data_IF_173727226533
#
_entry.id   IF_173727226533
#
_cell.length_a   1.000
_cell.length_b   1.000
_cell.length_c   1.000
_cell.angle_alpha   90.00
_cell.angle_beta   90.00
_cell.angle_gamma   90.00
#
_symmetry.space_group_name_H-M   'P 1'
#
loop_
_entity.id
_entity.type
_entity.pdbx_description
1 polymer ?
#
# COMPACT_ATOMS: atom_id res chain seq x y z
N UNK A 1 -30.48 54.61 -60.28
CA UNK A 1 -31.42 54.79 -60.62
C UNK A 1 -31.55 53.79 -61.86
N UNK A 2 -33.19 52.88 -61.95
CA UNK A 2 -33.59 51.85 -63.19
C UNK A 2 -32.18 49.91 -62.68
N UNK A 3 -32.81 49.70 -61.62
CA UNK A 3 -34.12 48.22 -62.08
C UNK A 3 -33.95 47.41 -62.66
N UNK A 4 -33.68 45.78 -62.65
CA UNK A 4 -34.62 45.52 -62.02
C UNK A 4 -34.60 43.68 -61.90
N UNK A 5 -34.92 43.13 -61.01
CA UNK A 5 -35.23 41.21 -60.88
C UNK A 5 -34.52 40.06 -61.58
N UNK A 6 -34.24 39.31 -61.02
CA UNK A 6 -34.91 38.33 -60.32
C UNK A 6 -35.67 37.37 -61.25
N UNK A 7 -34.93 36.20 -62.15
CA UNK A 7 -35.99 34.93 -61.75
C UNK A 7 -35.03 34.00 -61.50
N UNK A 8 -35.47 32.72 -60.13
CA UNK A 8 -35.26 31.65 -59.70
C UNK A 8 -36.17 30.66 -60.62
N UNK A 9 -36.00 29.52 -61.09
CA UNK A 9 -36.36 28.42 -61.14
C UNK A 9 -35.76 27.23 -62.27
N UNK A 10 -35.52 25.89 -62.21
CA UNK A 10 -35.73 25.12 -61.22
C UNK A 10 -35.34 23.62 -61.53
N UNK A 11 -34.80 23.36 -61.19
CA UNK A 11 -34.08 21.47 -61.27
C UNK A 11 -33.48 20.89 -62.58
N UNK A 12 -32.12 20.11 -62.28
CA UNK A 12 -32.85 19.26 -62.98
C UNK A 12 -30.76 18.51 -62.89
N UNK A 13 -29.84 17.73 -61.74
CA UNK A 13 -30.07 16.19 -61.60
C UNK A 13 -28.32 16.31 -61.89
N UNK A 14 -27.63 15.91 -60.54
CA UNK A 14 -26.70 14.83 -60.42
C UNK A 14 -25.51 14.75 -61.62
N UNK A 15 -24.60 14.98 -60.95
CA UNK A 15 -23.21 14.17 -61.01
C UNK A 15 -22.03 15.60 -60.62
N UNK A 16 -21.61 14.87 -59.18
CA UNK A 16 -20.22 15.61 -58.59
C UNK A 16 -20.06 15.10 -57.11
N UNK A 17 -20.01 13.88 -56.92
CA UNK A 17 -19.90 13.23 -55.57
C UNK A 17 -19.14 13.60 -54.79
N UNK A 18 -19.10 14.36 -53.74
CA UNK A 18 -18.47 13.82 -52.26
C UNK A 18 -16.85 14.35 -52.20
N UNK A 19 -16.47 15.47 -52.29
CA UNK A 19 -15.14 15.88 -51.72
C UNK A 19 -15.41 15.53 -50.01
N UNK A 20 -14.72 14.47 -49.77
CA UNK A 20 -14.62 13.69 -48.36
C UNK A 20 -13.50 15.10 -47.53
N UNK A 21 -14.24 15.53 -46.85
CA UNK A 21 -13.62 16.04 -45.58
C UNK A 21 -14.02 14.89 -44.20
N UNK A 22 -12.78 14.13 -44.64
CA UNK A 22 -12.24 12.79 -43.69
C UNK A 22 -11.58 13.50 -42.12
N UNK A 23 -12.42 13.33 -41.08
CA UNK A 23 -11.41 13.69 -39.65
C UNK A 23 -10.60 12.94 -39.61
N UNK A 24 -9.44 14.59 -38.82
CA UNK A 24 -8.26 13.92 -38.53
C UNK A 24 -8.53 14.96 -37.12
N UNK A 25 -9.76 13.94 -36.56
CA UNK A 25 -9.60 14.07 -35.05
C UNK A 25 -8.62 12.86 -34.19
N UNK A 26 -7.28 14.04 -34.57
CA UNK A 26 -6.88 13.11 -34.02
C UNK A 26 -6.60 13.16 -31.95
N UNK A 27 -7.39 11.80 -32.03
CA UNK A 27 -7.62 11.50 -30.56
C UNK A 27 -6.36 11.95 -29.57
N UNK A 28 -5.74 12.40 -29.14
CA UNK A 28 -4.74 12.40 -28.26
C UNK A 28 -4.97 11.54 -27.12
N UNK A 29 -4.75 10.20 -27.82
CA UNK A 29 -4.73 8.91 -26.62
C UNK A 29 -3.25 9.31 -25.75
N UNK A 30 -4.13 10.54 -24.37
CA UNK A 30 -3.31 10.27 -23.19
C UNK A 30 -3.06 8.82 -22.91
N UNK A 31 -1.49 7.96 -22.45
CA UNK A 31 -1.44 7.24 -21.98
C UNK A 31 -2.38 6.74 -21.31
N UNK A 32 -3.23 5.97 -20.89
CA UNK A 32 -3.85 5.74 -19.76
C UNK A 32 -3.23 4.62 -18.62
N UNK A 33 -2.30 5.40 -18.19
CA UNK A 33 -1.58 4.43 -16.90
C UNK A 33 -2.50 3.89 -16.05
N UNK A 34 -3.39 4.36 -15.51
CA UNK A 34 -4.54 4.40 -14.94
C UNK A 34 -5.64 3.40 -15.00
N UNK A 35 -5.91 3.29 -15.74
CA UNK A 35 -6.94 2.31 -17.00
C UNK A 35 -6.46 1.08 -16.52
N UNK A 36 -5.13 0.78 -17.41
CA UNK A 36 -4.32 -0.36 -17.09
C UNK A 36 -4.27 -0.88 -15.79
N UNK A 37 -3.90 0.33 -14.65
CA UNK A 37 -3.84 -0.92 -13.42
C UNK A 37 -4.93 -0.75 -12.74
N UNK A 38 -6.30 -0.15 -12.99
CA UNK A 38 -7.45 -0.36 -12.32
C UNK A 38 -7.89 -1.92 -13.13
N UNK A 39 -7.86 -2.44 -14.25
CA UNK A 39 -8.42 -3.47 -15.02
C UNK A 39 -7.51 -4.73 -14.46
N UNK A 40 -6.17 -4.57 -14.84
CA UNK A 40 -5.00 -5.32 -13.84
C UNK A 40 -5.71 -5.72 -12.60
N UNK A 41 -5.94 -5.07 -11.27
CA UNK A 41 -6.36 -5.21 -9.96
C UNK A 41 -7.42 -5.75 -9.88
N UNK A 42 -8.31 -5.40 -11.28
CA UNK A 42 -9.75 -5.77 -11.10
C UNK A 42 -9.67 -7.46 -11.39
N UNK A 43 -9.34 -7.62 -12.78
CA UNK A 43 -8.61 -9.47 -12.87
C UNK A 43 -7.98 -9.85 -12.11
N UNK A 44 -7.34 -9.21 -11.53
CA UNK A 44 -6.47 -10.07 -9.83
C UNK A 44 -7.67 -10.46 -8.66
N UNK A 45 -8.79 -9.28 -8.67
CA UNK A 45 -9.46 -9.60 -8.10
C UNK A 45 -10.27 -11.20 -7.97
N UNK A 46 -10.53 -10.51 -9.45
CA UNK A 46 -11.74 -12.15 -10.24
C UNK A 46 -11.29 -13.20 -9.95
N UNK A 47 -9.31 -13.67 -10.49
CA UNK A 47 -8.48 -14.64 -10.55
C UNK A 47 -8.59 -15.03 -8.80
N UNK A 48 -8.62 -14.30 -7.84
CA UNK A 48 -8.40 -14.79 -6.75
C UNK A 48 -9.51 -15.78 -6.23
N UNK A 49 -10.57 -14.94 -6.98
CA UNK A 49 -11.97 -15.51 -6.07
C UNK A 49 -12.31 -16.41 -5.03
N UNK A 50 -12.03 -17.60 -4.73
CA UNK A 50 -12.79 -18.86 -3.70
C UNK A 50 -11.21 -18.62 -2.95
N UNK A 51 -10.33 -18.27 -2.75
CA UNK A 51 -9.26 -17.85 -2.06
C UNK A 51 -9.49 -16.95 -1.25
N UNK A 52 -9.50 -15.53 -1.90
CA UNK A 52 -10.32 -14.58 -0.67
C UNK A 52 -11.35 -14.91 0.31
N UNK A 53 -12.46 -16.00 0.03
CA UNK A 53 -13.39 -16.58 0.43
C UNK A 53 -13.12 -17.60 1.51
N UNK A 54 -12.08 -18.56 1.21
CA UNK A 54 -11.73 -19.61 2.17
C UNK A 54 -10.10 -19.67 2.49
N UNK A 55 -9.55 -18.82 3.14
CA UNK A 55 -8.15 -18.93 3.92
C UNK A 55 -8.39 -18.94 5.12
N UNK A 56 -6.75 -19.80 5.42
CA UNK A 56 -6.32 -19.58 7.03
C UNK A 56 -6.47 -18.24 7.98
N UNK A 57 -6.39 -17.15 7.06
CA UNK A 57 -6.93 -15.93 7.89
C UNK A 57 -8.04 -15.70 8.25
N UNK A 58 -8.82 -16.48 8.01
CA UNK A 58 -10.47 -16.30 8.33
C UNK A 58 -10.47 -14.45 7.91
N UNK A 59 -10.44 -14.17 7.34
CA UNK A 59 -10.16 -12.32 6.46
C UNK A 59 -10.55 -12.72 4.52
N UNK A 60 -10.84 -11.73 4.46
CA UNK A 60 -11.14 -11.93 2.75
C UNK A 60 -9.82 -11.03 2.19
N UNK A 61 -8.42 -11.80 2.17
CA UNK A 61 -7.05 -11.38 2.23
C UNK A 61 -6.54 -13.42 1.38
N UNK A 62 -5.41 -12.60 0.54
CA UNK A 62 -4.80 -13.62 0.44
C UNK A 62 -3.01 -12.71 0.13
N UNK A 63 -2.10 -13.69 0.87
CA UNK A 63 -1.16 -13.21 0.73
C UNK A 63 0.05 -13.94 0.14
N UNK A 64 0.92 -13.22 -0.99
CA UNK A 64 2.18 -13.70 -1.23
C UNK A 64 3.24 -13.36 -1.45
N UNK A 65 4.52 -13.87 -1.73
CA UNK A 65 5.91 -13.47 -1.11
C UNK A 65 6.56 -14.23 -1.93
N UNK A 66 7.91 -13.31 -2.57
CA UNK A 66 9.19 -14.06 -2.98
C UNK A 66 10.27 -13.08 -2.61
N UNK A 67 11.45 -14.14 -2.85
CA UNK A 67 12.86 -13.64 -2.40
C UNK A 67 13.74 -14.26 -3.76
N UNK A 68 14.16 -13.12 -4.41
CA UNK A 68 15.30 -13.37 -5.29
C UNK A 68 17.00 -13.20 -4.78
N UNK A 69 17.65 -13.21 -5.62
CA UNK A 69 18.78 -13.01 -5.28
C UNK A 69 19.37 -12.08 -4.12
N UNK A 70 18.98 -10.68 -4.37
CA UNK A 70 19.10 -9.82 -3.79
C UNK A 70 17.52 -8.59 -3.76
N UNK A 71 16.32 -9.33 -3.56
CA UNK A 71 15.11 -7.88 -3.29
C UNK A 71 14.22 -9.31 -2.52
N UNK A 72 13.23 -8.84 -1.91
CA UNK A 72 12.17 -9.34 -1.24
C UNK A 72 11.09 -8.80 -1.68
N UNK A 73 9.80 -9.33 -1.99
CA UNK A 73 8.57 -8.66 -2.43
C UNK A 73 7.62 -9.38 -1.56
N UNK A 74 6.32 -8.93 -0.87
CA UNK A 74 5.54 -9.61 0.01
C UNK A 74 4.14 -8.73 -0.68
N UNK A 75 3.54 -9.03 -0.85
CA UNK A 75 2.09 -8.61 -1.44
C UNK A 75 0.76 -9.08 -0.63
N UNK A 76 -0.10 -8.21 -0.42
CA UNK A 76 -1.45 -8.73 0.30
C UNK A 76 -2.42 -8.00 -0.79
N UNK A 77 -3.66 -8.91 -1.14
CA UNK A 77 -4.70 -8.52 -1.60
C UNK A 77 -5.67 -8.56 -0.94
N UNK A 78 -6.55 -7.85 -0.76
CA UNK A 78 -7.60 -7.75 0.30
C UNK A 78 -8.81 -7.24 0.29
N UNK A 79 -9.80 -7.78 0.43
CA UNK A 79 -11.28 -6.74 0.47
C UNK A 79 -11.17 -6.10 2.06
N UNK A 80 -11.34 -4.78 2.01
CA UNK A 80 -12.04 -3.67 3.00
C UNK A 80 -13.69 -3.77 3.14
N UNK A 81 -14.15 -3.13 4.17
CA UNK A 81 -15.58 -3.34 4.08
C UNK A 81 -15.43 -1.66 4.16
N UNK A 82 -15.29 -1.16 3.39
CA UNK A 82 -14.62 0.65 3.60
C UNK A 82 -15.56 0.98 1.95
N UNK A 83 -16.30 1.76 1.82
CA UNK A 83 -16.33 2.28 0.60
C UNK A 83 -15.49 3.40 -0.25
N UNK A 84 -14.22 2.76 -1.43
CA UNK A 84 -13.63 3.34 -2.23
C UNK A 84 -13.10 5.17 -2.13
N UNK A 85 -14.38 5.51 -2.13
CA UNK A 85 -14.39 7.19 -1.49
C UNK A 85 -13.85 7.53 -0.45
N UNK A 86 -14.09 6.26 0.53
CA UNK A 86 -13.55 7.07 1.83
C UNK A 86 -11.60 6.35 1.97
N UNK A 87 -11.75 5.11 1.48
CA UNK A 87 -10.35 5.03 0.79
C UNK A 87 -9.72 5.65 0.77
N UNK A 88 -9.60 6.14 -0.77
CA UNK A 88 -9.58 6.96 -1.68
C UNK A 88 -8.74 8.39 -1.06
N UNK A 89 -10.07 8.99 -0.09
CA UNK A 89 -10.12 10.14 0.86
C UNK A 89 -8.73 10.55 1.56
N UNK A 90 -8.67 9.09 2.16
CA UNK A 90 -7.45 9.18 3.10
C UNK A 90 -6.27 8.85 3.22
N UNK A 91 -6.47 7.73 1.80
CA UNK A 91 -5.17 6.84 1.48
C UNK A 91 -4.01 7.94 0.45
N UNK A 92 -5.21 8.25 -0.22
CA UNK A 92 -4.68 9.43 -1.97
C UNK A 92 -4.71 10.59 -1.60
N UNK A 93 -5.06 11.35 -0.44
CA UNK A 93 -4.67 13.11 -0.59
C UNK A 93 -3.84 13.81 -0.79
N UNK A 94 -3.67 14.35 -1.53
CA UNK A 94 -2.27 15.03 -1.76
C UNK A 94 -1.93 16.01 -0.66
N UNK A 95 -2.86 16.41 0.25
CA UNK A 95 -2.54 17.26 0.90
C UNK A 95 -2.38 16.41 2.69
N UNK A 96 -3.15 15.93 2.80
CA UNK A 96 -3.62 15.11 4.21
C UNK A 96 -3.40 13.71 3.90
N UNK A 97 -2.69 13.11 2.88
CA UNK A 97 -2.60 11.31 2.75
C UNK A 97 -0.52 11.12 3.23
N UNK A 98 0.59 12.36 2.76
CA UNK A 98 1.52 11.66 3.64
C UNK A 98 1.19 11.56 5.24
N UNK A 99 0.68 12.58 5.85
CA UNK A 99 0.35 12.70 7.22
C UNK A 99 -0.57 11.76 7.17
N UNK A 100 -1.40 11.08 6.99
CA UNK A 100 -2.22 10.02 7.40
C UNK A 100 -1.87 8.60 6.88
N UNK A 101 -0.88 8.50 5.80
CA UNK A 101 0.44 7.36 5.86
C UNK A 101 0.91 7.51 7.76
N UNK A 102 1.22 8.67 7.98
CA UNK A 102 2.22 8.58 9.19
C UNK A 102 1.26 7.92 10.66
N UNK A 103 -0.12 8.50 10.37
CA UNK A 103 -1.06 7.48 11.64
C UNK A 103 -1.12 6.13 10.87
N UNK A 104 -0.87 5.91 9.61
CA UNK A 104 -0.93 4.02 9.53
C UNK A 104 0.03 4.14 10.14
N UNK A 105 1.50 4.30 9.77
CA UNK A 105 2.68 3.93 9.75
C UNK A 105 3.25 3.45 11.33
N UNK A 106 2.78 4.74 11.76
CA UNK A 106 3.09 4.64 13.46
C UNK A 106 2.51 3.69 14.31
N UNK A 107 1.54 3.02 13.67
CA UNK A 107 1.01 1.34 14.13
C UNK A 107 1.85 0.47 14.53
N UNK A 108 2.70 0.65 13.29
CA UNK A 108 3.74 -0.58 13.50
C UNK A 108 4.60 -0.68 14.53
N UNK A 109 5.12 -1.64 15.29
CA UNK A 109 5.89 -1.62 16.72
C UNK A 109 7.12 -1.63 16.78
N UNK A 110 7.86 -1.73 15.10
CA UNK A 110 9.45 -0.70 15.16
C UNK A 110 9.27 0.66 14.36
N UNK A 111 8.12 1.01 14.04
CA UNK A 111 8.13 2.50 14.15
C UNK A 111 8.12 3.64 15.29
N UNK A 112 9.03 4.53 15.20
CA UNK A 112 9.06 5.14 16.67
C UNK A 112 8.81 6.75 16.08
N UNK A 113 8.95 7.00 15.32
CA UNK A 113 8.26 8.39 14.80
C UNK A 113 8.17 8.37 13.33
N UNK A 114 6.89 9.00 12.76
CA UNK A 114 6.86 9.02 11.37
C UNK A 114 6.15 11.11 11.74
N UNK A 115 6.65 11.99 10.36
CA UNK A 115 6.29 12.85 10.54
C UNK A 115 6.04 13.27 9.01
N UNK A 116 5.17 13.39 7.92
CA UNK A 116 4.91 14.65 7.11
C UNK A 116 5.65 15.40 6.87
N UNK A 117 6.50 15.87 5.93
CA UNK A 117 6.93 16.81 5.94
C UNK A 117 6.93 17.37 3.83
N UNK A 118 6.57 18.73 3.19
CA UNK A 118 6.85 18.73 2.01
C UNK A 118 7.89 20.05 1.85
N UNK A 119 8.32 19.46 0.83
CA UNK A 119 9.40 20.18 -0.25
C UNK A 119 9.71 20.42 -0.95
N UNK A 120 10.31 21.09 -1.74
CA UNK A 120 10.61 21.61 -3.00
C UNK A 120 10.33 19.88 -4.30
N UNK A 121 10.32 19.10 -3.69
CA UNK A 121 10.73 17.73 -4.46
C UNK A 121 9.40 16.70 -3.88
N UNK A 122 8.39 17.14 -3.49
CA UNK A 122 7.40 16.61 -2.96
C UNK A 122 7.06 16.13 -1.89
N UNK A 123 6.50 15.77 -1.37
CA UNK A 123 5.70 14.88 0.01
C UNK A 123 7.01 14.01 0.25
N UNK A 124 7.16 14.26 1.88
CA UNK A 124 8.33 12.96 2.11
C UNK A 124 8.23 12.91 4.02
N UNK A 125 8.10 10.98 3.51
CA UNK A 125 7.71 11.07 5.54
C UNK A 125 9.09 10.51 6.34
N UNK A 126 8.85 11.53 6.68
CA UNK A 126 10.63 11.00 7.97
C UNK A 126 9.86 10.22 9.13
N UNK A 127 10.29 8.62 8.94
CA UNK A 127 10.42 7.47 9.51
C UNK A 127 11.06 7.23 10.00
N UNK A 128 11.20 6.97 11.77
CA UNK A 128 12.45 6.28 12.57
C UNK A 128 11.90 5.17 12.80
N UNK A 129 12.80 4.02 12.34
CA UNK A 129 13.03 2.39 12.86
C UNK A 129 13.45 2.27 13.74
N UNK A 130 13.24 1.39 14.72
CA UNK A 130 13.47 0.89 15.98
C UNK A 130 13.15 -0.71 16.12
N UNK A 131 13.78 -1.23 17.41
CA UNK A 131 13.40 -2.03 18.35
C UNK A 131 12.27 -2.08 18.72
N UNK A 132 11.55 -3.27 19.74
CA UNK A 132 9.72 -3.38 20.11
C UNK A 132 9.82 -2.81 21.56
N UNK A 133 10.41 -1.73 21.87
CA UNK A 133 10.91 -0.90 23.09
C UNK A 133 10.73 0.48 22.49
N UNK A 134 10.70 1.50 23.90
CA UNK A 134 10.54 2.86 23.74
C UNK A 134 11.90 2.97 23.44
N UNK A 135 12.20 4.20 22.85
CA UNK A 135 13.75 4.35 22.40
C UNK A 135 13.76 5.79 22.24
N UNK A 136 15.01 7.05 22.02
CA UNK A 136 15.38 8.03 21.68
C UNK A 136 15.75 7.98 20.60
N UNK A 137 15.34 8.83 19.67
CA UNK A 137 15.61 9.00 18.11
C UNK A 137 16.70 8.69 17.52
N UNK A 138 17.71 9.19 18.38
CA UNK A 138 19.01 9.22 17.81
C UNK A 138 19.41 7.87 17.90
N UNK A 139 18.56 6.69 18.35
CA UNK A 139 18.89 5.19 18.62
C UNK A 139 18.41 4.35 17.97
N UNK A 140 17.75 5.09 16.71
CA UNK A 140 17.30 4.59 15.83
C UNK A 140 17.51 4.72 14.08
N UNK A 141 16.97 4.24 13.42
CA UNK A 141 17.63 4.66 11.81
C UNK A 141 16.02 5.01 11.14
N UNK A 142 16.94 6.50 10.57
CA UNK A 142 15.96 7.36 9.88
C UNK A 142 15.83 6.78 8.28
N UNK A 143 14.56 6.40 7.80
CA UNK A 143 14.29 6.43 6.40
C UNK A 143 13.19 7.65 5.81
N UNK A 144 13.46 8.01 4.77
CA UNK A 144 12.74 8.84 4.26
C UNK A 144 12.13 8.76 3.14
N UNK A 145 10.91 8.12 3.31
CA UNK A 145 9.93 7.76 2.30
C UNK A 145 9.61 8.95 1.34
N UNK A 146 9.61 8.99 -0.06
CA UNK A 146 9.20 9.88 -1.38
C UNK A 146 7.42 9.67 -0.75
N UNK A 147 6.46 10.40 -0.85
CA UNK A 147 5.18 10.14 -1.12
C UNK A 147 5.36 10.41 -2.91
N UNK A 148 4.35 9.35 -3.22
CA UNK A 148 4.17 10.06 -4.61
C UNK A 148 2.75 8.97 -4.79
N UNK A 149 1.85 9.96 -5.51
CA UNK A 149 0.02 9.56 -6.48
C UNK A 149 0.96 9.41 -7.85
N UNK A 150 0.55 8.02 -7.93
CA UNK A 150 1.44 7.21 -9.44
C UNK A 150 0.47 7.10 -10.23
N UNK A 151 -0.90 7.01 -9.69
CA UNK A 151 -2.13 6.91 -10.55
C UNK A 151 -3.14 7.49 -9.28
N UNK A 152 -4.11 8.20 -10.28
CA UNK A 152 -5.80 8.78 -9.43
C UNK A 152 -6.71 8.97 -10.84
N UNK A 153 -7.79 8.03 -10.62
CA UNK A 153 -9.23 8.09 -11.04
C UNK A 153 -10.52 8.22 -10.58
N UNK A 154 -11.36 8.07 -10.47
CA UNK A 154 -12.94 7.96 -10.36
C UNK A 154 -12.91 6.60 -9.19
N UNK A 155 -12.57 5.52 -10.50
CA UNK A 155 -12.14 4.12 -9.91
C UNK A 155 -11.20 3.28 -9.16
N UNK A 156 -9.95 4.23 -9.14
CA UNK A 156 -8.80 3.49 -9.46
C UNK A 156 -7.72 4.24 -8.15
N UNK A 157 -6.93 4.10 -7.97
CA UNK A 157 -5.61 5.01 -7.03
C UNK A 157 -4.25 4.24 -7.23
N UNK A 158 -3.26 4.44 -7.10
CA UNK A 158 -1.90 4.07 -6.81
C UNK A 158 -1.41 4.96 -5.61
N UNK A 159 -0.48 4.72 -4.43
CA UNK A 159 0.34 5.70 -4.01
C UNK A 159 1.38 4.82 -3.57
N UNK A 160 2.30 5.28 -4.02
CA UNK A 160 4.17 4.74 -3.40
C UNK A 160 4.44 5.45 -2.50
N UNK A 161 4.63 4.92 -1.72
CA UNK A 161 6.10 5.09 -0.48
C UNK A 161 7.64 4.69 -1.03
N UNK A 162 8.68 5.40 -1.13
CA UNK A 162 9.71 4.67 -1.89
C UNK A 162 11.19 5.56 -0.71
N UNK A 163 12.00 4.46 -0.55
CA UNK A 163 13.06 5.43 0.05
C UNK A 163 14.34 4.37 -0.65
N UNK A 164 15.38 4.76 -0.73
CA UNK A 164 16.66 4.35 -1.24
C UNK A 164 17.69 3.71 -0.75
N UNK A 165 16.85 3.65 0.73
CA UNK A 165 18.20 3.31 2.03
C UNK A 165 17.10 2.93 3.13
N UNK A 166 17.40 1.95 3.76
CA UNK A 166 17.37 1.77 5.18
C UNK A 166 17.85 0.97 6.48
N UNK A 167 17.55 -0.05 7.32
CA UNK A 167 18.89 -0.16 7.89
C UNK A 167 19.28 -1.38 7.66
N UNK A 168 20.22 -0.81 8.45
CA UNK A 168 21.09 -2.42 8.19
C UNK A 168 21.57 -2.63 6.83
N UNK A 169 21.88 -1.75 5.86
CA UNK A 169 22.41 -2.25 4.41
C UNK A 169 21.32 -2.47 3.34
N UNK A 170 19.97 -2.34 4.22
CA UNK A 170 19.39 -2.60 3.08
C UNK A 170 18.48 -1.17 2.43
N UNK A 171 18.22 -1.27 1.01
CA UNK A 171 18.02 -0.49 -0.02
C UNK A 171 16.12 -0.61 -0.65
N UNK A 172 16.16 0.63 -1.59
CA UNK A 172 15.22 -0.17 -2.35
C UNK A 172 13.53 -0.01 -2.00
N UNK A 173 13.17 0.33 -0.92
CA UNK A 173 12.13 0.56 -0.29
C UNK A 173 10.66 1.00 -1.05
N UNK A 174 10.27 0.02 -1.00
CA UNK A 174 8.80 0.20 -2.00
C UNK A 174 7.64 -0.32 -0.91
N UNK A 175 7.14 0.52 -0.60
CA UNK A 175 5.72 0.19 -0.13
C UNK A 175 4.25 0.92 -0.97
N UNK A 176 3.67 0.16 -1.79
CA UNK A 176 2.77 0.75 -2.35
C UNK A 176 1.02 0.05 -2.31
N UNK A 177 0.57 0.94 -2.31
CA UNK A 177 -1.42 0.54 -2.17
C UNK A 177 -1.63 1.45 -3.55
N UNK A 178 -2.69 -0.07 -3.92
CA UNK A 178 -3.56 0.32 -5.29
C UNK A 178 -4.90 -0.15 -4.31
N UNK A 179 -5.57 0.35 -5.32
CA UNK A 179 -7.25 0.21 -4.69
C UNK A 179 -8.41 0.29 -5.86
N UNK A 180 -9.44 -0.57 -5.97
CA UNK A 180 -10.52 -0.42 -6.81
C UNK A 180 -12.02 -0.40 -5.93
N UNK A 181 -12.99 -0.39 -6.22
CA UNK A 181 -14.22 -0.65 -5.02
C UNK A 181 -14.65 -1.93 -6.53
N UNK A 182 -15.22 -2.38 -5.19
CA UNK A 182 -15.90 -3.99 -5.50
C UNK A 182 -17.19 -4.23 -5.14
N UNK A 183 -18.08 -3.20 -5.09
CA UNK A 183 -19.01 -3.26 -4.63
C UNK A 183 -19.21 -1.64 -4.25
N UNK A 184 -20.90 -1.28 -3.78
CA UNK A 184 -20.62 0.36 -3.19
C UNK A 184 -20.29 0.27 -1.48
N UNK A 185 -19.72 -0.82 -1.06
CA UNK A 185 -19.21 -0.63 0.54
C UNK A 185 -17.93 -1.08 0.76
N UNK A 186 -17.39 -1.60 -0.24
CA UNK A 186 -16.39 -2.50 -0.45
C UNK A 186 -15.06 -1.98 -1.13
N UNK A 187 -13.88 -2.34 -1.02
CA UNK A 187 -12.58 -1.54 -1.59
C UNK A 187 -11.57 -3.14 -1.78
N UNK A 188 -11.67 -3.21 -2.52
CA UNK A 188 -10.52 -4.37 -2.67
C UNK A 188 -8.67 -3.80 -3.33
N UNK A 189 -8.08 -4.11 -2.17
CA UNK A 189 -6.63 -3.29 -1.98
C UNK A 189 -5.73 -4.39 -2.43
N UNK A 190 -4.71 -3.83 -3.16
CA UNK A 190 -3.39 -4.63 -3.42
C UNK A 190 -2.03 -3.63 -2.49
N UNK A 191 -1.66 -4.44 -1.39
CA UNK A 191 -0.37 -4.04 -0.84
C UNK A 191 0.67 -4.27 -1.28
N UNK A 192 1.86 -3.78 -1.36
CA UNK A 192 2.84 -4.34 -2.03
C UNK A 192 3.97 -4.06 -0.89
N UNK A 193 4.57 -4.56 -0.26
CA UNK A 193 5.77 -4.04 0.74
C UNK A 193 7.28 -5.14 -0.02
N UNK A 194 8.17 -4.04 -0.29
CA UNK A 194 9.55 -4.61 -0.89
C UNK A 194 10.92 -3.95 -0.28
N UNK A 195 11.77 -4.40 -0.42
CA UNK A 195 13.06 -3.86 -0.44
C UNK A 195 13.93 -4.96 -0.89
N UNK A 196 15.29 -3.93 -1.66
CA UNK A 196 16.57 -4.87 -1.87
C UNK A 196 17.75 -4.97 -0.56
N UNK A 197 18.73 -5.67 -0.99
CA UNK A 197 19.88 -5.52 -0.20
C UNK A 197 21.18 -5.87 -1.28
N UNK A 198 22.01 -5.80 -0.37
CA UNK A 198 23.62 -5.95 -1.24
C UNK A 198 24.45 -7.23 -0.33
N UNK A 199 25.01 -7.73 -0.78
CA UNK A 199 25.93 -8.64 -0.05
C UNK A 199 26.31 -8.24 1.68
N UNK A 200 26.41 -7.39 2.26
CA UNK A 200 26.73 -6.88 3.61
C UNK A 200 25.42 -7.15 3.84
N UNK A 201 24.15 -6.53 3.51
CA UNK A 201 23.02 -6.63 3.89
C UNK A 201 22.49 -8.61 3.69
N UNK A 202 22.80 -9.43 2.96
CA UNK A 202 22.55 -10.73 3.24
C UNK A 202 23.23 -11.48 4.30
N UNK A 203 24.40 -10.70 4.32
CA UNK A 203 25.21 -11.63 5.41
C UNK A 203 24.56 -11.10 6.72
N UNK A 204 24.35 -9.59 7.28
CA UNK A 204 23.77 -9.60 8.20
C UNK A 204 22.43 -9.99 8.81
N UNK A 205 21.68 -10.44 8.02
CA UNK A 205 20.71 -11.08 8.04
C UNK A 205 20.46 -12.70 8.17
N UNK A 206 21.93 -13.36 7.80
CA UNK A 206 21.72 -14.61 8.17
C UNK A 206 22.43 -14.83 9.34
N UNK A 207 23.78 -13.72 9.70
CA UNK A 207 23.61 -13.90 11.16
C UNK A 207 22.08 -13.73 12.17
N UNK A 208 21.30 -12.78 12.03
CA UNK A 208 19.95 -12.42 12.72
C UNK A 208 19.14 -13.70 12.58
N UNK A 209 19.08 -14.13 11.40
CA UNK A 209 18.14 -15.57 11.26
C UNK A 209 19.05 -16.66 12.00
N UNK A 210 20.38 -16.58 12.31
CA UNK A 210 21.06 -17.96 12.93
C UNK A 210 20.90 -17.80 14.50
N UNK A 211 19.84 -16.46 15.60
CA UNK A 211 20.19 -15.83 16.18
C UNK A 211 18.62 -15.97 16.53
N UNK A 212 18.16 -14.22 16.81
CA UNK A 212 16.92 -13.85 17.19
C UNK A 212 15.92 -14.22 16.49
N UNK A 213 16.61 -14.27 15.01
CA UNK A 213 15.14 -14.67 13.75
C UNK A 213 14.80 -16.14 13.78
N UNK A 214 15.26 -17.28 14.76
CA UNK A 214 15.25 -18.72 13.87
C UNK A 214 14.02 -19.28 14.09
N UNK A 215 13.08 -18.41 14.92
CA UNK A 215 11.77 -19.19 15.36
C UNK A 215 10.85 -18.39 14.82
N UNK A 216 11.09 -17.40 14.15
CA UNK A 216 10.45 -16.55 13.51
C UNK A 216 9.49 -16.79 12.13
N UNK A 217 8.77 -16.95 11.90
CA UNK A 217 7.77 -17.90 10.39
C UNK A 217 7.07 -16.84 9.94
N UNK A 218 6.86 -17.00 9.08
CA UNK A 218 5.63 -16.27 8.03
C UNK A 218 4.35 -17.17 8.02
N UNK A 219 3.39 -16.85 6.80
CA UNK A 219 1.86 -17.05 6.77
C UNK A 219 2.16 -18.55 5.68
N UNK A 220 3.02 -18.55 4.67
CA UNK A 220 3.18 -19.52 3.64
C UNK A 220 3.50 -20.63 4.12
N UNK A 221 2.50 -21.70 3.83
CA UNK A 221 3.18 -22.99 4.05
C UNK A 221 4.19 -23.61 3.24
N UNK A 222 4.59 -24.17 3.68
CA UNK A 222 6.32 -25.14 2.56
C UNK A 222 5.99 -26.88 2.69
N UNK A 223 4.84 -26.88 3.60
CA UNK A 223 4.51 -28.85 3.96
C UNK A 223 4.58 -28.83 5.57
N UNK A 224 4.37 -30.10 5.37
CA UNK A 224 3.94 -30.50 6.99
C UNK A 224 3.58 -31.85 7.06
N UNK A 225 4.27 -33.08 7.97
CA UNK A 225 3.27 -34.20 8.09
C UNK A 225 2.07 -33.70 8.40
N UNK A 226 0.86 -34.90 8.70
CA UNK A 226 -0.28 -34.81 8.58
C UNK A 226 -0.93 -34.13 9.85
N UNK A 227 -1.34 -32.96 10.32
CA UNK A 227 -1.74 -32.36 11.11
C UNK A 227 -1.04 -30.46 11.87
N UNK A 228 -0.04 -31.00 11.39
CA UNK A 228 0.97 -28.92 11.52
C UNK A 228 1.29 -28.93 10.79
N UNK A 229 0.86 -27.27 10.03
CA UNK A 229 1.63 -26.58 9.04
C UNK A 229 2.73 -26.32 9.53
N UNK A 230 4.07 -26.35 8.50
CA UNK A 230 5.38 -25.71 8.80
C UNK A 230 5.45 -24.58 7.77
N UNK A 231 5.25 -23.86 8.49
CA UNK A 231 5.62 -21.66 8.01
C UNK A 231 6.83 -21.62 7.61
N UNK A 232 7.04 -20.85 6.51
CA UNK A 232 8.06 -20.63 5.69
C UNK A 232 9.08 -19.53 6.94
N UNK A 233 10.20 -19.77 7.10
CA UNK A 233 10.89 -19.16 8.07
C UNK A 233 11.92 -18.02 7.54
N UNK A 234 13.01 -17.53 7.92
CA UNK A 234 13.72 -17.08 7.13
C UNK A 234 13.74 -15.61 7.00
N UNK A 235 14.45 -15.61 5.66
CA UNK A 235 13.97 -13.76 5.49
C UNK A 235 12.18 -13.24 4.86
N UNK A 236 12.01 -14.59 4.13
CA UNK A 236 10.80 -14.61 3.28
C UNK A 236 9.85 -14.28 4.63
N UNK A 237 9.83 -15.65 5.69
CA UNK A 237 9.33 -15.15 6.90
C UNK A 237 8.65 -14.28 7.21
N UNK A 238 10.42 -13.55 7.56
CA UNK A 238 10.49 -12.10 8.45
C UNK A 238 9.60 -10.88 7.43
N UNK A 239 9.69 -11.35 6.09
CA UNK A 239 8.97 -10.06 4.83
C UNK A 239 8.08 -10.53 4.98
N UNK A 240 7.18 -11.58 5.02
CA UNK A 240 5.38 -12.18 5.37
C UNK A 240 4.81 -11.27 6.54
N UNK A 241 5.69 -11.49 7.82
CA UNK A 241 5.32 -10.99 8.84
C UNK A 241 5.22 -9.39 8.87
N UNK A 242 6.12 -8.65 8.42
CA UNK A 242 6.07 -7.00 7.99
C UNK A 242 5.25 -6.45 6.77
N UNK A 243 4.54 -7.74 5.80
CA UNK A 243 3.70 -7.06 5.08
C UNK A 243 2.31 -7.65 5.49
N UNK A 244 2.37 -8.39 6.30
CA UNK A 244 0.70 -8.43 6.90
C UNK A 244 0.48 -7.29 7.91
N UNK A 245 1.51 -6.80 8.91
CA UNK A 245 1.91 -5.77 10.10
C UNK A 245 0.77 -4.25 9.35
N UNK A 246 1.86 -4.18 8.55
CA UNK A 246 1.27 -2.95 7.13
C UNK A 246 0.09 -3.07 6.74
N UNK A 247 -0.62 -4.23 6.11
CA UNK A 247 -1.90 -4.07 6.32
C UNK A 247 -3.19 -3.72 7.36
N UNK A 248 -2.52 -5.22 8.31
CA UNK A 248 -2.71 -4.73 9.48
C UNK A 248 -3.36 -3.11 9.83
N UNK A 249 -1.73 -2.71 10.15
CA UNK A 249 -2.59 -0.97 10.30
C UNK A 249 -3.29 -0.06 8.94
N UNK A 250 -3.38 -0.65 8.06
CA UNK A 250 -4.03 0.12 6.76
C UNK A 250 -5.88 -0.19 7.53
N UNK A 251 -6.24 -1.32 7.37
CA UNK A 251 -7.07 -1.84 8.05
C UNK A 251 -7.79 -1.22 9.59
N UNK A 252 -7.12 -0.86 10.52
CA UNK A 252 -6.79 -0.61 11.90
C UNK A 252 -7.26 0.97 11.47
N UNK A 253 -6.24 1.75 10.49
CA UNK A 253 -6.16 3.22 10.64
C UNK A 253 -8.00 3.01 9.92
N UNK A 254 -8.04 2.43 8.83
CA UNK A 254 -9.77 2.89 8.25
C UNK A 254 -10.84 2.16 9.25
N UNK A 255 -10.77 1.27 9.90
CA UNK A 255 -11.64 1.33 10.94
C UNK A 255 -12.11 2.34 11.92
N UNK A 256 -10.84 3.28 12.65
CA UNK A 256 -11.01 4.34 13.60
C UNK A 256 -10.83 5.44 13.08
N UNK A 257 -11.31 6.00 11.87
CA UNK A 257 -11.61 6.59 11.42
C UNK A 257 -12.24 8.63 12.40
N UNK A 258 -12.90 8.12 12.67
CA UNK A 258 -13.74 8.42 14.30
C UNK A 258 -13.42 8.08 15.39
N UNK A 259 -12.12 7.49 15.67
CA UNK A 259 -12.37 7.06 17.10
C UNK A 259 -10.89 7.88 17.92
N UNK A 260 -10.56 7.51 18.68
CA UNK A 260 -9.41 8.18 19.23
C UNK A 260 -8.38 7.25 19.11
N UNK A 261 -7.10 7.65 19.18
CA UNK A 261 -5.89 7.22 19.58
C UNK A 261 -5.42 5.58 19.58
N UNK A 262 -6.18 5.71 21.37
CA UNK A 262 -6.09 4.53 21.92
C UNK A 262 -6.99 3.22 21.39
N UNK A 263 -7.70 3.07 20.85
CA UNK A 263 -8.73 2.83 20.40
C UNK A 263 -8.19 2.29 19.06
N UNK A 264 -7.53 3.05 18.18
CA UNK A 264 -6.11 2.51 16.84
C UNK A 264 -5.55 2.04 17.27
N UNK A 265 -4.80 1.98 18.00
CA UNK A 265 -3.85 1.38 19.02
C UNK A 265 -4.16 -0.55 19.39
N UNK A 266 -5.34 -0.16 20.35
CA UNK A 266 -5.94 -1.37 20.42
C UNK A 266 -6.11 -2.37 19.42
N UNK A 267 -7.14 -1.43 18.45
CA UNK A 267 -7.40 -2.48 17.17
C UNK A 267 -6.63 -2.85 16.86
N UNK A 268 -5.37 -2.05 16.44
CA UNK A 268 -4.02 -2.68 15.57
C UNK A 268 -3.59 -4.04 16.43
N UNK A 269 -2.95 -3.68 17.85
CA UNK A 269 -2.40 -4.99 18.33
C UNK A 269 -3.58 -5.93 18.33
N UNK A 270 -4.90 -5.93 18.94
CA UNK A 270 -5.83 -7.21 18.79
C UNK A 270 -5.67 -7.80 17.21
N UNK A 271 -5.60 -6.91 16.19
CA UNK A 271 -5.55 -7.43 15.09
C UNK A 271 -4.41 -8.72 14.94
N UNK A 272 -3.24 -8.12 15.33
CA UNK A 272 -1.56 -8.67 15.25
C UNK A 272 -1.74 -10.13 15.86
N UNK A 273 -2.80 -10.20 17.63
CA UNK A 273 -2.43 -11.04 18.05
C UNK A 273 -3.49 -12.37 17.86
N UNK A 274 -4.16 -11.50 16.11
CA UNK A 274 -5.32 -13.25 15.63
C UNK A 274 -4.48 -13.86 15.69
N UNK A 275 -2.82 -13.42 15.04
CA UNK A 275 -1.62 -14.57 14.60
C UNK A 275 -0.69 -14.46 15.45
N UNK A 276 -0.81 -15.23 16.71
CA UNK A 276 0.05 -14.78 17.68
C UNK A 276 1.41 -15.73 17.26
N UNK A 277 1.00 -16.99 16.89
CA UNK A 277 2.76 -17.97 16.55
C UNK A 277 3.46 -16.74 15.30
N UNK A 278 3.01 -15.99 14.19
CA UNK A 278 3.51 -15.20 13.15
C UNK A 278 3.88 -13.89 13.84
N UNK A 279 3.14 -13.33 14.46
CA UNK A 279 3.03 -11.69 14.60
C UNK A 279 3.12 -10.94 16.39
N UNK A 280 2.68 -11.96 17.15
CA UNK A 280 3.07 -11.86 18.59
C UNK A 280 4.39 -11.57 18.87
N UNK A 281 4.41 -10.18 19.61
CA UNK A 281 5.91 -9.97 19.82
C UNK A 281 6.05 -9.37 21.40
N UNK A 282 5.13 -8.48 21.95
CA UNK A 282 5.35 -7.65 23.20
C UNK A 282 3.84 -7.76 24.16
N UNK A 283 3.73 -7.42 24.91
CA UNK A 283 2.39 -7.67 26.10
C UNK A 283 1.92 -6.61 25.81
N UNK A 284 0.64 -6.67 25.85
CA UNK A 284 -0.41 -5.55 25.44
C UNK A 284 -0.06 -3.89 26.19
N UNK A 285 0.25 -4.18 27.25
CA UNK A 285 0.05 -2.53 27.79
C UNK A 285 1.66 -1.98 27.64
N UNK A 286 2.75 -2.78 27.14
CA UNK A 286 3.88 -2.97 26.84
C UNK A 286 3.83 -1.96 25.59
N UNK A 287 2.99 -2.39 24.55
CA UNK A 287 2.72 -1.76 23.26
C UNK A 287 1.67 -0.26 23.46
N UNK A 288 1.28 -0.78 23.97
CA UNK A 288 -0.04 0.82 24.23
C UNK A 288 0.57 2.07 24.92
N UNK A 289 1.26 1.51 26.00
CA UNK A 289 2.58 2.42 26.28
C UNK A 289 3.24 2.87 25.75
N UNK A 290 4.04 2.39 24.91
CA UNK A 290 5.35 2.48 24.34
C UNK A 290 4.85 3.82 23.12
N UNK A 291 3.85 3.20 22.18
CA UNK A 291 3.11 4.02 21.36
C UNK A 291 2.11 5.33 21.72
N UNK A 292 2.12 5.40 22.73
CA UNK A 292 1.20 6.57 23.10
C UNK A 292 2.39 7.70 23.32
N UNK A 293 3.21 7.17 24.08
CA UNK A 293 4.79 7.99 24.11
C UNK A 293 5.20 8.33 23.18
N UNK A 294 5.46 7.62 21.94
CA UNK A 294 5.91 7.94 20.66
C UNK A 294 4.91 8.75 19.34
N UNK A 295 3.46 8.89 19.67
CA UNK A 295 2.75 9.24 19.13
C UNK A 295 2.92 11.03 19.71
N UNK A 296 2.62 11.08 21.16
CA UNK A 296 2.90 12.41 22.01
C UNK A 296 4.30 13.21 21.19
N UNK A 297 5.25 12.52 20.64
CA UNK A 297 6.94 12.54 20.03
C UNK A 297 6.24 13.65 19.07
N UNK A 298 5.42 12.65 18.24
CA UNK A 298 5.58 13.16 16.76
C UNK A 298 4.70 14.61 16.84
N UNK A 299 4.02 14.91 17.97
CA UNK A 299 3.25 16.37 17.99
C UNK A 299 4.39 17.08 18.62
N UNK A 300 5.50 16.89 19.10
CA UNK A 300 6.21 17.98 19.84
C UNK A 300 7.91 17.79 19.23
N UNK A 301 7.85 16.87 19.06
CA UNK A 301 9.88 17.30 18.04
C UNK A 301 9.13 17.09 16.81
N UNK A 302 9.96 18.36 15.98
CA UNK A 302 10.13 18.24 14.46
C UNK A 302 11.47 18.32 14.12
#
# INVERSE_FOLDING_TARGET
METTRSARAMRLVRRGCRALVAALCVACSAPSFGADGAAALLERYRSLGDQLKRNPFHRPLYLESSEASSTLKGDIYAVVDYPFSVVNGKLNDPSQGPANWCAVLILHLNTKYCHASSGSNGAVLDVNVGRKIEQKLSDTYRVQFRYRVAAATPDYFQVDLTADSGPMGTKDYRIALEAVPVGESRTFLHLTYAYGFGAVGRMAMKTYLATVGSDKVGFTTVGGASGDPQYVGGVRGLLERNTMRYYLAIDAYLATLDKPLDQRLARWFDATEQYPRQLHEVDRNAYLQMKAQEVQRQQTAR
#
